data_IF_406028947226
#
_entry.id   IF_406028947226
#
_cell.length_a   1.000
_cell.length_b   1.000
_cell.length_c   1.000
_cell.angle_alpha   90.00
_cell.angle_beta   90.00
_cell.angle_gamma   90.00
#
_symmetry.space_group_name_H-M   'P 1'
#
loop_
_entity.id
_entity.type
_entity.pdbx_description
1 polymer ?
#
# COMPACT_ATOMS: atom_id res chain seq x y z
N UNK A 1 -13.80 22.47 -5.13
CA UNK A 1 -13.56 22.02 -6.86
C UNK A 1 -13.43 20.55 -6.77
N UNK A 2 -12.03 20.09 -5.65
CA UNK A 2 -11.75 18.25 -6.25
C UNK A 2 -12.57 17.39 -5.50
N UNK A 3 -13.57 18.27 -4.11
CA UNK A 3 -14.54 17.26 -3.51
C UNK A 3 -15.89 16.79 -4.56
N UNK A 4 -15.85 17.54 -5.34
CA UNK A 4 -17.01 17.49 -6.29
C UNK A 4 -16.44 16.60 -7.40
N UNK A 5 -15.58 16.70 -7.80
CA UNK A 5 -14.93 15.90 -8.70
C UNK A 5 -15.00 14.71 -8.48
N UNK A 6 -14.06 14.31 -7.33
CA UNK A 6 -14.25 13.27 -6.04
C UNK A 6 -15.90 12.23 -5.92
N UNK A 7 -16.57 12.90 -5.77
CA UNK A 7 -17.98 12.16 -5.95
C UNK A 7 -18.32 11.82 -7.63
N UNK A 8 -18.22 12.81 -7.98
CA UNK A 8 -18.90 12.60 -9.28
C UNK A 8 -18.32 11.36 -10.31
N UNK A 9 -17.00 10.97 -10.28
CA UNK A 9 -16.61 10.30 -10.52
C UNK A 9 -16.62 8.41 -9.63
N UNK A 10 -16.85 8.81 -8.24
CA UNK A 10 -17.35 7.91 -7.39
C UNK A 10 -18.28 7.08 -7.79
N UNK A 11 -19.61 7.95 -8.17
CA UNK A 11 -20.76 7.54 -8.42
C UNK A 11 -20.87 6.66 -9.64
N UNK A 12 -20.61 6.80 -10.81
CA UNK A 12 -20.36 6.14 -11.90
C UNK A 12 -19.66 4.92 -12.18
N UNK A 13 -18.69 5.35 -11.23
CA UNK A 13 -17.89 3.63 -11.05
C UNK A 13 -18.66 2.81 -9.94
N UNK A 14 -19.13 3.21 -8.97
CA UNK A 14 -19.63 2.47 -7.98
C UNK A 14 -20.91 1.62 -9.18
N UNK A 15 -21.90 2.04 -10.22
CA UNK A 15 -22.33 1.50 -10.57
C UNK A 15 -22.13 0.33 -11.50
N UNK A 16 -20.76 0.68 -11.93
CA UNK A 16 -20.13 -0.19 -13.32
C UNK A 16 -19.89 -1.38 -11.90
N UNK A 17 -19.36 -1.35 -11.13
CA UNK A 17 -18.85 -2.33 -10.15
C UNK A 17 -20.11 -3.27 -10.01
N UNK A 18 -21.59 -2.23 -9.40
CA UNK A 18 -22.13 -3.22 -8.88
C UNK A 18 -23.07 -4.00 -9.93
N UNK A 19 -22.84 -3.34 -11.70
CA UNK A 19 -23.36 -4.14 -12.40
C UNK A 19 -22.75 -5.22 -12.75
N UNK A 20 -21.52 -4.86 -12.87
CA UNK A 20 -20.40 -6.22 -12.99
C UNK A 20 -20.49 -7.60 -11.86
N UNK A 21 -20.81 -6.96 -10.38
CA UNK A 21 -21.53 -7.88 -9.55
C UNK A 21 -22.44 -8.88 -10.07
N UNK A 22 -23.76 -7.57 -10.27
CA UNK A 22 -24.78 -8.70 -10.89
C UNK A 22 -24.82 -9.61 -11.95
N UNK A 23 -23.84 -9.06 -12.94
CA UNK A 23 -23.54 -9.78 -13.89
C UNK A 23 -23.17 -11.27 -14.09
N UNK A 24 -21.92 -11.64 -12.61
CA UNK A 24 -21.28 -12.66 -12.24
C UNK A 24 -22.35 -13.05 -11.57
N UNK A 25 -23.17 -13.00 -11.34
CA UNK A 25 -24.23 -13.97 -10.49
C UNK A 25 -25.21 -14.76 -11.73
N UNK A 26 -25.28 -14.22 -12.48
CA UNK A 26 -25.92 -14.86 -13.86
C UNK A 26 -25.56 -16.18 -14.29
N UNK A 27 -26.58 -16.84 -14.32
CA UNK A 27 -26.32 -18.12 -14.55
C UNK A 27 -26.84 -18.60 -16.17
N UNK A 28 -25.66 -19.57 -16.77
CA UNK A 28 -25.69 -19.83 -18.18
C UNK A 28 -25.50 -18.68 -18.72
N UNK A 29 -24.34 -18.14 -18.37
CA UNK A 29 -23.80 -17.22 -19.69
C UNK A 29 -22.53 -18.39 -19.50
N UNK A 30 -22.31 -17.85 -21.52
CA UNK A 30 -20.82 -18.68 -21.95
C UNK A 30 -19.60 -18.63 -20.97
N UNK A 31 -19.09 -19.70 -21.40
CA UNK A 31 -17.51 -19.25 -20.52
C UNK A 31 -16.92 -17.86 -20.95
N UNK A 32 -16.77 -17.76 -22.26
CA UNK A 32 -15.92 -16.39 -22.88
C UNK A 32 -16.97 -15.01 -22.32
N UNK A 33 -17.67 -14.85 -22.14
CA UNK A 33 -18.43 -13.61 -21.11
C UNK A 33 -18.21 -13.99 -19.85
N UNK A 34 -18.29 -14.78 -19.26
CA UNK A 34 -18.24 -15.06 -17.32
C UNK A 34 -16.41 -14.37 -17.62
N UNK A 35 -15.75 -14.88 -18.64
CA UNK A 35 -14.37 -14.24 -18.39
C UNK A 35 -14.02 -12.63 -18.65
N UNK A 36 -15.32 -12.32 -19.53
CA UNK A 36 -14.72 -10.61 -20.05
C UNK A 36 -15.50 -9.91 -18.79
N UNK A 37 -16.64 -10.62 -17.90
CA UNK A 37 -17.27 -10.01 -16.74
C UNK A 37 -16.02 -9.79 -15.79
N UNK A 38 -15.39 -10.99 -15.54
CA UNK A 38 -14.38 -11.13 -14.57
C UNK A 38 -13.30 -9.78 -14.87
N UNK A 39 -12.91 -10.01 -16.11
CA UNK A 39 -11.75 -8.82 -16.29
C UNK A 39 -12.50 -7.31 -16.29
N UNK A 40 -13.53 -6.90 -16.56
CA UNK A 40 -14.24 -5.70 -16.25
C UNK A 40 -14.54 -5.81 -14.27
N UNK A 41 -14.89 -6.48 -14.08
CA UNK A 41 -15.21 -6.63 -12.75
C UNK A 41 -13.54 -5.74 -11.95
N UNK A 42 -12.65 -6.75 -12.13
CA UNK A 42 -10.96 -6.22 -11.68
C UNK A 42 -11.11 -4.99 -11.64
N UNK A 43 -10.73 -4.82 -13.65
CA UNK A 43 -10.25 -3.33 -14.22
C UNK A 43 -11.03 -2.20 -13.25
N UNK A 44 -12.32 -2.71 -13.02
CA UNK A 44 -13.21 -1.58 -12.57
C UNK A 44 -13.01 -0.76 -10.95
N UNK A 45 -12.90 -2.22 -10.02
CA UNK A 45 -12.52 -2.44 -8.59
C UNK A 45 -11.12 -1.67 -8.46
N UNK A 46 -10.10 -1.89 -9.55
CA UNK A 46 -8.56 -1.10 -10.04
C UNK A 46 -8.65 0.33 -9.92
N UNK A 47 -9.35 0.58 -11.00
CA UNK A 47 -10.15 1.92 -11.41
C UNK A 47 -10.43 2.87 -9.93
N UNK A 48 -11.75 2.14 -9.11
CA UNK A 48 -11.61 2.74 -8.04
C UNK A 48 -10.93 2.73 -7.09
N UNK A 49 -9.90 2.40 -7.08
CA UNK A 49 -8.58 2.60 -6.24
C UNK A 49 -7.97 3.38 -6.59
N UNK A 50 -7.80 3.36 -7.65
CA UNK A 50 -6.53 4.79 -8.32
C UNK A 50 -7.42 6.03 -8.38
N UNK A 51 -8.48 6.23 -8.33
CA UNK A 51 -9.71 7.37 -8.51
C UNK A 51 -9.36 7.87 -6.96
N UNK A 52 -9.50 6.79 -5.67
CA UNK A 52 -9.42 6.82 -4.26
C UNK A 52 -8.00 7.73 -3.98
N UNK A 53 -7.03 6.98 -4.34
CA UNK A 53 -5.80 7.21 -4.33
C UNK A 53 -5.60 8.60 -4.89
N UNK A 54 -5.36 8.95 -6.15
CA UNK A 54 -5.43 10.33 -6.92
C UNK A 54 -5.79 11.55 -6.06
N UNK A 55 -7.19 11.43 -5.23
CA UNK A 55 -7.96 12.10 -4.26
C UNK A 55 -7.46 12.09 -3.32
N UNK A 56 -6.88 11.13 -2.95
CA UNK A 56 -6.45 11.29 -1.34
C UNK A 56 -4.93 12.04 -0.99
N UNK A 57 -4.05 11.63 -2.28
CA UNK A 57 -2.78 12.68 -2.67
C UNK A 57 -2.99 13.94 -2.97
N UNK A 58 -4.07 13.96 -3.72
CA UNK A 58 -4.21 15.58 -3.86
C UNK A 58 -4.67 16.37 -2.49
N UNK A 59 -5.67 15.60 -1.94
CA UNK A 59 -6.08 16.08 -0.19
C UNK A 59 -5.08 16.64 0.45
N UNK A 60 -3.63 15.93 0.58
CA UNK A 60 -3.06 15.54 1.34
C UNK A 60 -1.74 17.20 0.83
N UNK A 61 -1.83 17.41 -0.45
CA UNK A 61 -1.18 18.55 -1.10
C UNK A 61 -1.53 19.39 -0.83
N UNK A 62 -3.25 19.46 -0.50
CA UNK A 62 -3.86 20.93 -0.17
C UNK A 62 -3.71 21.08 1.20
N UNK A 63 -3.32 20.19 1.97
CA UNK A 63 -3.42 20.35 3.87
C UNK A 63 -5.16 19.84 3.91
N UNK A 64 -5.35 19.35 3.20
CA UNK A 64 -7.21 18.60 3.91
C UNK A 64 -7.32 17.52 3.88
N UNK A 65 -6.13 16.67 4.26
CA UNK A 65 -6.20 14.95 4.34
C UNK A 65 -6.65 15.19 6.21
N UNK A 66 -7.57 14.67 6.61
CA UNK A 66 -8.17 14.34 7.65
C UNK A 66 -7.13 12.77 8.10
N UNK A 67 -6.60 12.53 9.20
CA UNK A 67 -6.25 12.03 10.18
C UNK A 67 -6.55 11.75 11.19
N UNK A 68 -6.75 10.86 12.11
CA UNK A 68 -7.17 10.38 13.35
C UNK A 68 -5.89 9.27 14.04
N UNK A 69 -5.42 10.65 14.59
CA UNK A 69 -3.78 9.98 15.18
C UNK A 69 -4.21 9.56 16.98
N UNK A 70 -3.70 8.30 17.18
CA UNK A 70 -4.19 7.14 17.98
C UNK A 70 -2.72 6.73 18.91
N UNK A 71 -2.93 6.41 19.83
CA UNK A 71 -1.67 5.17 20.37
C UNK A 71 -2.34 4.28 19.41
N UNK A 72 -1.47 3.37 18.84
CA UNK A 72 -1.53 1.93 18.04
C UNK A 72 -0.08 1.29 18.27
N UNK A 73 -0.41 -0.12 18.36
CA UNK A 73 0.83 -0.92 18.31
C UNK A 73 1.45 -1.14 17.14
N UNK A 74 2.77 -0.85 16.31
CA UNK A 74 2.71 -0.86 14.99
C UNK A 74 3.25 -2.74 14.53
N UNK A 75 3.88 -3.26 15.72
CA UNK A 75 4.05 -4.21 15.59
C UNK A 75 3.45 -5.27 15.21
N UNK A 76 1.73 -5.02 15.95
CA UNK A 76 0.52 -5.46 15.60
C UNK A 76 0.15 -5.24 14.24
N UNK A 77 -0.12 -3.96 14.06
CA UNK A 77 -0.36 -3.28 12.90
C UNK A 77 0.48 -4.13 11.70
N UNK A 78 1.56 -4.89 11.26
CA UNK A 78 2.79 -4.85 10.88
C UNK A 78 1.84 -6.74 10.84
N UNK A 79 1.94 -7.58 11.82
CA UNK A 79 1.40 -8.81 12.00
C UNK A 79 0.35 -8.72 11.03
N UNK A 80 -0.57 -7.85 11.41
CA UNK A 80 -2.34 -8.06 10.84
C UNK A 80 -1.98 -7.67 9.26
N UNK A 81 -1.69 -6.70 8.57
CA UNK A 81 -1.04 -6.63 7.67
C UNK A 81 -0.31 -7.50 6.70
N UNK A 82 0.22 -8.50 6.82
CA UNK A 82 1.39 -9.52 6.53
C UNK A 82 0.26 -10.86 6.68
N UNK A 83 -0.75 -10.56 7.68
CA UNK A 83 -1.95 -11.96 7.56
C UNK A 83 -3.07 -12.04 6.13
N UNK A 84 -3.52 -10.81 6.19
CA UNK A 84 -4.69 -9.77 5.39
C UNK A 84 -4.09 -9.99 4.31
N UNK A 85 -1.96 -10.40 3.72
CA UNK A 85 -2.29 -10.31 2.75
C UNK A 85 -1.16 -11.80 2.32
N UNK A 86 -1.85 -12.49 3.00
CA UNK A 86 -1.51 -13.43 3.26
C UNK A 86 -1.31 -14.80 1.72
N UNK A 87 -2.48 -14.49 1.56
CA UNK A 87 -2.93 -15.45 -0.02
C UNK A 87 -1.70 -14.92 -1.09
N UNK A 88 -1.82 -13.77 -1.02
CA UNK A 88 -0.78 -12.60 -2.10
C UNK A 88 0.27 -12.82 -2.00
N UNK A 89 0.84 -12.95 -0.98
CA UNK A 89 2.33 -13.53 -0.53
C UNK A 89 2.56 -15.02 -0.80
N UNK A 90 1.74 -15.75 -0.85
CA UNK A 90 1.60 -17.10 -0.82
C UNK A 90 2.08 -17.62 -2.96
N UNK A 91 0.90 -17.20 -3.17
CA UNK A 91 0.70 -17.31 -4.72
C UNK A 91 2.18 -16.28 -5.34
N UNK A 92 2.88 -15.69 -4.84
CA UNK A 92 3.33 -14.61 -5.49
C UNK A 92 4.78 -15.66 -5.64
N UNK A 93 4.87 -16.91 -5.36
CA UNK A 93 6.21 -17.38 -5.26
C UNK A 93 7.48 -17.14 -3.91
N UNK A 94 7.37 -15.33 -3.54
CA UNK A 94 8.46 -15.32 -2.98
C UNK A 94 8.65 -15.27 -1.26
N UNK A 95 9.30 -15.65 -0.92
CA UNK A 95 10.04 -15.66 0.22
C UNK A 95 10.09 -14.83 0.99
N UNK A 96 8.54 -14.22 2.13
CA UNK A 96 9.06 -12.83 3.04
C UNK A 96 9.16 -13.42 3.98
N UNK A 97 10.07 -12.08 4.87
CA UNK A 97 11.13 -12.93 6.19
C UNK A 97 10.66 -11.60 7.09
N UNK A 98 9.54 -12.11 8.02
CA UNK A 98 9.73 -10.96 8.77
C UNK A 98 10.17 -10.95 9.93
N UNK A 99 10.86 -9.65 10.50
CA UNK A 99 11.29 -9.79 11.57
C UNK A 99 10.67 -8.16 12.71
N UNK A 100 9.38 -8.70 13.60
CA UNK A 100 9.01 -8.00 14.41
C UNK A 100 9.16 -8.37 15.78
N UNK A 101 9.18 -7.24 16.43
CA UNK A 101 9.36 -7.35 17.96
C UNK A 101 7.71 -8.39 18.58
N UNK A 102 8.31 -9.36 19.51
CA UNK A 102 7.11 -9.60 20.31
C UNK A 102 6.04 -9.01 21.26
N UNK A 103 6.94 -7.70 21.91
CA UNK A 103 6.48 -6.69 22.42
C UNK A 103 5.90 -5.65 21.42
N UNK A 104 4.96 -5.22 22.50
CA UNK A 104 4.21 -4.32 21.45
C UNK A 104 5.27 -2.82 21.47
N UNK A 105 5.06 -2.30 20.22
CA UNK A 105 6.04 -1.09 19.80
C UNK A 105 4.59 -0.11 19.19
N UNK A 106 4.77 1.05 20.52
CA UNK A 106 3.60 1.69 20.62
C UNK A 106 4.26 3.13 19.70
N UNK A 107 3.33 3.70 19.06
CA UNK A 107 3.71 5.09 18.57
C UNK A 107 2.43 5.70 18.33
N UNK A 108 2.19 6.95 17.57
CA UNK A 108 1.32 7.76 17.70
C UNK A 108 0.83 7.83 15.99
N UNK A 109 -0.18 7.18 15.63
CA UNK A 109 -0.28 7.14 14.24
C UNK A 109 -2.17 7.19 13.50
N UNK A 110 -2.35 7.44 12.13
CA UNK A 110 -3.68 6.63 12.03
C UNK A 110 -3.33 5.54 11.03
N UNK A 111 -4.21 4.52 12.31
CA UNK A 111 -3.87 2.76 12.07
C UNK A 111 -4.43 2.29 10.62
N UNK A 112 -5.33 2.68 10.05
CA UNK A 112 -6.18 2.61 8.47
C UNK A 112 -5.13 3.28 7.57
N UNK A 113 -4.67 4.44 7.51
CA UNK A 113 -3.58 5.18 7.12
C UNK A 113 -2.20 4.35 6.74
N UNK A 114 -1.54 3.86 7.92
CA UNK A 114 -0.33 3.31 7.95
C UNK A 114 -0.90 1.77 7.71
N UNK A 115 -1.59 1.41 7.45
CA UNK A 115 -2.25 -0.11 7.12
C UNK A 115 -1.95 -0.18 5.65
N UNK A 116 -2.48 1.09 5.16
CA UNK A 116 -2.63 1.19 3.63
C UNK A 116 -0.78 1.68 3.06
N UNK A 117 -0.02 2.59 4.00
CA UNK A 117 1.54 2.42 4.02
C UNK A 117 2.11 0.92 3.68
N UNK A 118 1.82 -0.08 4.22
CA UNK A 118 2.66 -1.30 4.27
C UNK A 118 1.85 -2.20 3.35
N UNK A 119 0.44 -2.11 3.06
CA UNK A 119 -0.46 -2.78 1.69
C UNK A 119 0.82 -2.00 0.61
N UNK A 120 0.83 -0.77 0.57
CA UNK A 120 1.72 -0.22 -0.85
C UNK A 120 2.71 -1.07 -0.82
N UNK A 121 3.46 -0.97 0.16
CA UNK A 121 5.32 -1.17 0.18
C UNK A 121 5.55 -2.76 -0.24
N UNK A 122 4.63 -3.61 0.56
CA UNK A 122 4.19 -5.04 -0.07
C UNK A 122 4.15 -5.77 -0.74
N UNK A 123 2.85 -5.20 -1.59
CA UNK A 123 2.43 -5.32 -3.00
C UNK A 123 3.56 -4.80 -3.91
N UNK A 124 4.24 -3.42 -3.57
CA UNK A 124 4.82 -3.39 -4.73
C UNK A 124 6.56 -4.30 -4.53
N UNK A 125 6.85 -4.77 -3.51
CA UNK A 125 7.79 -5.82 -3.13
C UNK A 125 7.05 -7.30 -4.07
N UNK A 126 6.05 -8.03 -3.51
CA UNK A 126 5.56 -8.87 -4.17
C UNK A 126 5.79 -8.69 -5.84
N UNK A 127 5.39 -7.34 -6.32
CA UNK A 127 5.44 -7.27 -7.90
C UNK A 127 6.29 -7.32 -8.34
N UNK A 128 7.59 -6.37 -7.70
CA UNK A 128 8.43 -6.02 -8.72
C UNK A 128 10.17 -6.86 -8.01
N UNK A 129 9.81 -7.60 -7.26
CA UNK A 129 10.81 -8.79 -6.76
C UNK A 129 11.72 -9.68 -7.99
N UNK A 130 12.50 -9.47 -8.17
CA UNK A 130 13.02 -10.96 -8.77
C UNK A 130 12.72 -12.18 -8.13
N UNK A 131 12.28 -13.43 -9.10
CA UNK A 131 11.33 -14.53 -8.95
C UNK A 131 12.31 -15.66 -7.86
N UNK A 132 12.04 -15.90 -6.67
CA UNK A 132 12.92 -16.65 -6.26
C UNK A 132 13.58 -16.14 -4.96
N UNK A 133 13.19 -14.69 -5.30
CA UNK A 133 14.09 -13.66 -4.31
C UNK A 133 13.24 -13.41 -3.14
N UNK A 134 13.84 -13.08 -1.81
CA UNK A 134 13.52 -12.76 -0.24
C UNK A 134 12.90 -11.34 -0.31
N UNK A 135 11.66 -11.21 0.27
CA UNK A 135 11.39 -10.02 1.16
C UNK A 135 11.31 -9.79 2.51
N UNK A 136 12.38 -8.82 2.86
CA UNK A 136 12.73 -8.41 4.10
C UNK A 136 11.76 -7.40 4.60
N UNK A 137 11.06 -8.02 6.11
CA UNK A 137 10.59 -6.81 6.81
C UNK A 137 10.99 -6.59 8.04
N UNK A 138 11.33 -5.88 8.95
CA UNK A 138 12.05 -5.53 10.05
C UNK A 138 11.11 -4.12 10.62
N UNK A 139 11.28 -4.29 12.28
CA UNK A 139 10.55 -3.37 12.71
C UNK A 139 11.85 -3.39 13.82
N UNK A 140 12.21 -2.42 14.09
CA UNK A 140 13.39 -1.64 15.16
C UNK A 140 12.67 -0.46 16.51
N UNK A 141 12.83 -0.76 17.33
CA UNK A 141 12.00 -0.14 18.56
C UNK A 141 13.79 0.51 19.03
N UNK A 142 14.56 1.70 18.96
CA UNK A 142 15.93 2.22 19.25
C UNK A 142 15.80 3.65 19.63
N UNK A 143 16.39 3.84 20.58
CA UNK A 143 16.91 5.78 20.68
C UNK A 143 15.50 6.35 20.52
N UNK A 144 14.17 6.05 21.08
CA UNK A 144 13.05 6.92 21.18
C UNK A 144 12.30 6.82 19.78
N UNK A 145 12.97 5.61 18.81
CA UNK A 145 12.03 6.09 17.29
C UNK A 145 11.84 4.43 17.18
N UNK A 146 10.99 4.30 16.55
CA UNK A 146 10.03 2.88 15.64
C UNK A 146 10.30 2.97 14.47
N UNK A 147 10.99 2.30 13.93
CA UNK A 147 11.61 1.99 11.94
C UNK A 147 11.20 0.27 11.46
N UNK A 148 10.23 0.63 10.69
CA UNK A 148 9.80 -0.11 9.63
C UNK A 148 10.87 -0.26 8.24
N UNK A 149 11.13 -1.37 7.89
CA UNK A 149 12.23 -1.39 6.70
C UNK A 149 11.86 -2.34 6.29
N UNK A 150 11.56 -2.13 4.94
CA UNK A 150 11.14 -3.33 4.03
C UNK A 150 12.33 -3.06 2.75
N UNK A 151 12.91 -4.43 2.37
CA UNK A 151 14.10 -4.65 2.01
C UNK A 151 13.45 -5.58 0.52
N UNK A 152 13.68 -5.82 -0.60
CA UNK A 152 13.95 -6.64 -1.70
C UNK A 152 14.61 -6.22 -2.99
N UNK A 153 15.01 -7.41 -3.31
CA UNK A 153 15.92 -7.59 -5.13
C UNK A 153 14.49 -7.36 -6.05
N UNK A 154 15.07 -5.77 -6.73
CA UNK A 154 14.07 -5.94 -7.76
C UNK A 154 14.25 -7.00 -9.26
N UNK A 155 13.21 -7.36 -9.85
CA UNK A 155 13.55 -7.79 -10.74
C UNK A 155 14.62 -6.90 -12.05
N UNK A 156 14.39 -5.69 -12.14
CA UNK A 156 14.99 -5.44 -13.37
C UNK A 156 16.27 -3.91 -12.03
N UNK A 157 16.93 -3.61 -13.40
CA UNK A 157 17.97 -2.45 -12.17
C UNK A 157 17.19 -1.29 -11.89
N UNK A 158 17.45 -0.54 -10.67
CA UNK A 158 16.55 0.41 -10.05
C UNK A 158 17.56 1.48 -11.09
N UNK A 159 16.59 2.65 -11.72
CA UNK A 159 17.22 3.69 -11.74
C UNK A 159 18.12 4.75 -11.03
N UNK A 160 19.48 5.10 -10.74
CA UNK A 160 19.92 5.78 -10.24
C UNK A 160 19.34 7.15 -10.53
N UNK A 161 19.78 7.53 -8.66
CA UNK A 161 19.41 9.33 -8.81
C UNK A 161 17.74 9.43 -8.78
N UNK A 162 16.91 8.89 -9.15
CA UNK A 162 15.36 8.70 -9.75
C UNK A 162 14.69 8.79 -7.90
N UNK A 163 13.99 9.90 -8.15
CA UNK A 163 13.12 9.75 -6.92
C UNK A 163 12.28 8.99 -7.01
N UNK A 164 12.15 7.81 -6.75
CA UNK A 164 11.10 6.67 -6.61
C UNK A 164 9.31 7.35 -6.25
N UNK A 165 9.76 8.26 -4.92
CA UNK A 165 8.33 8.37 -4.68
C UNK A 165 7.56 9.94 -5.01
N UNK A 166 8.55 10.14 -6.09
CA UNK A 166 7.52 11.42 -7.24
C UNK A 166 6.25 10.19 -7.65
N UNK A 167 4.86 11.23 -7.68
CA UNK A 167 3.79 10.77 -8.75
C UNK A 167 4.10 10.38 -9.76
N UNK A 168 3.43 9.13 -10.60
CA UNK A 168 3.55 8.72 -11.36
C UNK A 168 4.64 8.52 -12.07
N UNK A 169 5.79 7.87 -11.28
CA UNK A 169 7.20 7.42 -11.39
C UNK A 169 7.23 5.97 -11.32
N UNK A 170 7.81 5.62 -13.31
CA UNK A 170 7.85 4.35 -13.39
C UNK A 170 8.90 3.75 -13.75
N UNK A 171 9.49 2.60 -13.90
CA UNK A 171 10.53 1.84 -14.69
C UNK A 171 9.81 1.91 -15.96
N UNK A 172 10.65 2.00 -16.91
CA UNK A 172 10.49 2.11 -18.79
C UNK A 172 9.44 1.00 -19.06
N UNK A 173 9.76 -0.29 -18.61
CA UNK A 173 8.95 -1.78 -19.44
C UNK A 173 7.33 -1.75 -18.17
N UNK A 174 7.11 -1.44 -16.95
CA UNK A 174 5.82 -1.31 -16.34
C UNK A 174 4.89 -0.97 -16.96
N UNK A 175 4.84 0.01 -18.86
CA UNK A 175 3.22 0.16 -18.47
C UNK A 175 2.24 -0.92 -19.23
N UNK A 176 2.84 -1.88 -18.95
CA UNK A 176 1.91 -3.03 -19.50
C UNK A 176 1.28 -3.95 -18.33
N UNK A 177 2.14 -3.63 -17.17
CA UNK A 177 1.78 -4.47 -15.77
C UNK A 177 1.35 -3.74 -14.92
N UNK A 178 0.23 -2.77 -15.67
CA UNK A 178 -0.75 -2.43 -15.06
C UNK A 178 -0.93 -1.79 -13.67
N UNK A 179 0.66 -1.25 -12.74
CA UNK A 179 0.95 -0.31 -11.52
C UNK A 179 0.02 0.95 -11.99
N UNK A 180 -0.65 1.99 -10.99
CA UNK A 180 -0.59 3.31 -10.65
C UNK A 180 0.35 4.31 -10.77
N UNK A 181 1.69 3.99 -10.26
CA UNK A 181 2.81 4.41 -10.46
C UNK A 181 2.41 5.20 -8.93
N UNK A 182 1.24 5.41 -8.17
CA UNK A 182 0.87 6.06 -6.98
C UNK A 182 1.42 5.39 -5.40
N UNK A 183 1.91 3.84 -5.70
CA UNK A 183 1.86 3.71 -4.41
C UNK A 183 2.65 4.20 -3.43
N UNK A 184 3.97 4.41 -3.82
CA UNK A 184 5.21 4.62 -2.98
C UNK A 184 4.47 6.20 -2.73
N UNK A 185 4.25 7.46 -3.43
CA UNK A 185 3.75 8.47 -3.45
C UNK A 185 2.62 8.30 -2.59
N UNK A 186 1.92 7.62 -2.13
CA UNK A 186 0.97 7.57 -1.16
C UNK A 186 1.55 6.98 -0.19
N UNK A 187 2.50 6.01 0.22
CA UNK A 187 2.76 5.95 1.31
C UNK A 187 4.30 6.64 1.53
N UNK A 188 4.20 7.28 0.96
CA UNK A 188 4.97 9.15 1.60
C UNK A 188 4.03 9.73 2.10
N UNK A 189 2.96 10.07 1.55
CA UNK A 189 1.87 11.35 2.13
C UNK A 189 1.69 10.66 3.14
N UNK A 190 1.00 9.60 3.35
CA UNK A 190 0.08 9.24 4.56
C UNK A 190 1.38 9.13 5.66
N UNK A 191 2.43 8.38 5.67
CA UNK A 191 3.31 8.98 6.91
C UNK A 191 3.76 10.04 7.06
N UNK A 192 4.03 11.13 5.89
CA UNK A 192 4.12 12.49 6.70
C UNK A 192 3.08 12.93 7.10
N UNK A 193 1.91 12.10 6.66
CA UNK A 193 0.40 13.21 7.08
C UNK A 193 0.74 12.63 8.51
N UNK A 194 1.15 11.38 9.13
CA UNK A 194 0.70 10.88 10.26
C UNK A 194 1.66 11.30 11.14
N UNK A 195 2.91 12.54 10.72
CA UNK A 195 3.93 12.51 11.89
C UNK A 195 5.15 11.86 11.05
N UNK A 196 5.03 11.09 10.99
CA UNK A 196 6.40 10.11 10.63
C UNK A 196 7.16 10.32 9.43
N UNK A 197 8.27 9.83 9.21
CA UNK A 197 8.99 9.83 7.82
C UNK A 197 9.08 8.65 7.19
N UNK A 198 8.92 9.48 6.24
CA UNK A 198 9.23 8.07 4.85
C UNK A 198 10.98 8.26 3.71
N UNK A 199 11.57 7.46 3.22
CA UNK A 199 12.44 7.37 2.93
C UNK A 199 12.56 6.03 2.02
N UNK A 200 13.11 6.26 0.54
CA UNK A 200 14.11 4.97 -0.16
C UNK A 200 14.88 5.05 -0.52
N UNK A 201 15.50 4.24 -0.84
CA UNK A 201 16.89 4.09 -1.12
C UNK A 201 16.89 2.46 -2.19
N UNK A 202 17.86 3.06 -3.31
CA UNK A 202 17.76 1.89 -4.04
C UNK A 202 19.82 1.99 -4.04
N UNK A 203 20.42 0.51 -4.62
CA UNK A 203 21.59 0.72 -4.26
C UNK A 203 21.56 -1.11 -5.65
N UNK A 204 21.27 -0.35 -7.02
CA UNK A 204 22.16 -1.18 -7.77
C UNK A 204 20.21 -1.88 -8.26
N UNK A 205 20.35 -3.05 -7.84
CA UNK A 205 18.74 -3.53 -7.90
C UNK A 205 18.03 -4.25 -6.52
N UNK A 206 18.58 -3.61 -5.22
CA UNK A 206 18.58 -3.45 -4.10
C UNK A 206 17.41 -2.23 -3.99
N UNK A 207 16.21 -3.02 -3.42
CA UNK A 207 15.26 -1.76 -2.83
C UNK A 207 15.09 -1.35 -1.37
N UNK A 208 14.88 -0.61 -0.82
CA UNK A 208 14.93 -0.45 0.64
C UNK A 208 13.83 0.48 0.92
N UNK A 209 12.50 0.28 1.70
CA UNK A 209 12.23 1.30 1.51
C UNK A 209 11.63 1.48 3.63
N UNK A 210 11.94 2.41 3.88
CA UNK A 210 11.78 3.25 5.58
C UNK A 210 10.66 3.81 5.86
N UNK A 211 10.32 3.16 7.34
CA UNK A 211 8.71 4.18 7.45
C UNK A 211 9.44 4.07 9.32
N UNK A 212 9.22 5.38 9.67
CA UNK A 212 9.68 5.74 10.94
C UNK A 212 8.31 6.85 11.70
N UNK A 213 8.42 6.57 13.07
CA UNK A 213 8.20 7.27 13.69
C UNK A 213 8.44 7.25 15.42
N UNK A 214 8.47 8.23 16.25
CA UNK A 214 9.04 8.52 17.32
C UNK A 214 8.17 7.68 18.29
N UNK A 215 8.56 6.97 18.82
CA UNK A 215 8.00 6.09 20.33
C UNK A 215 6.62 6.82 20.87
N UNK A 216 5.84 6.48 21.47
CA UNK A 216 4.51 7.27 22.36
C UNK A 216 4.82 6.54 23.76
N UNK A 217 4.26 6.86 24.58
CA UNK A 217 4.67 6.06 25.78
C UNK A 217 2.92 6.28 26.80
N UNK A 218 1.92 7.16 25.85
CA UNK A 218 0.71 6.76 25.82
C UNK A 218 0.49 5.30 24.78
N UNK A 219 -0.90 4.82 25.95
CA UNK A 219 -1.35 3.58 25.49
C UNK A 219 -3.07 3.50 25.45
N UNK A 220 -3.63 2.97 24.18
CA UNK A 220 -4.83 2.79 24.28
C UNK A 220 -5.27 2.34 25.70
N UNK A 221 -6.80 2.95 26.38
CA UNK A 221 -7.41 2.52 27.36
C UNK A 221 -7.73 0.85 27.45
N UNK A 222 -7.38 0.08 28.30
CA UNK A 222 -7.40 -0.76 28.16
C UNK A 222 -9.45 -0.98 28.24
N UNK A 223 -9.62 -1.79 27.27
CA UNK A 223 -10.52 -2.44 27.01
C UNK A 223 -11.49 -3.44 27.97
N UNK A 224 -12.02 -2.97 28.84
CA UNK A 224 -12.62 -3.30 29.78
C UNK A 224 -13.73 -4.68 29.44
#
# INVERSE_FOLDING_TARGET
LITNVSHDLKTPLTSIISYTELLQQEEGLPDHVQDYIRVLSDKSKRLQVMVRDVFEVSKAATGNLSVDIKPIDFAKLLRQTLADMGEAIEESGLALRPRLPESPVWIAADGDRLYRVFQNLIGNALKYSLEGSRIYLELTAADGQAAAVLRNTSREELPDGVDLTERFVRGDESRTDGGSGLGLSIARTFTEACGGTFSVQTQADLFTASVSFPLTRERPPKEE
#
